data_IF_247953353084
#
_entry.id   IF_247953353084
#
_cell.length_a   1.000
_cell.length_b   1.000
_cell.length_c   1.000
_cell.angle_alpha   90.00
_cell.angle_beta   90.00
_cell.angle_gamma   90.00
#
_symmetry.space_group_name_H-M   'P 1'
#
loop_
_entity.id
_entity.type
_entity.pdbx_description
1 polymer ?
#
# COMPACT_ATOMS: atom_id res chain seq x y z
N UNK A 1 -15.17 -57.22 -14.26
CA UNK A 1 -14.28 -57.37 -13.13
C UNK A 1 -15.14 -57.40 -11.85
N UNK A 2 -14.40 -57.69 -10.79
CA UNK A 2 -15.26 -58.24 -9.51
C UNK A 2 -15.94 -56.88 -8.80
N UNK A 3 -17.23 -56.96 -8.26
CA UNK A 3 -17.71 -55.50 -7.42
C UNK A 3 -16.92 -54.95 -6.42
N UNK A 4 -15.92 -55.85 -5.92
CA UNK A 4 -15.03 -55.65 -4.61
C UNK A 4 -13.77 -54.60 -5.49
N UNK A 5 -13.42 -54.82 -6.43
CA UNK A 5 -12.30 -54.88 -7.25
C UNK A 5 -12.35 -53.12 -7.91
N UNK A 6 -14.30 -52.65 -8.43
CA UNK A 6 -14.29 -51.44 -8.48
C UNK A 6 -14.46 -50.61 -7.96
N UNK A 7 -15.09 -50.90 -6.33
CA UNK A 7 -14.90 -50.35 -4.84
C UNK A 7 -13.27 -49.85 -5.20
N UNK A 8 -12.44 -51.02 -4.84
CA UNK A 8 -11.05 -50.40 -4.36
C UNK A 8 -10.36 -49.49 -5.77
N UNK A 9 -10.91 -49.69 -6.91
CA UNK A 9 -10.90 -48.52 -7.93
C UNK A 9 -11.35 -47.18 -7.57
N UNK A 10 -12.26 -47.17 -7.33
CA UNK A 10 -13.23 -45.51 -6.78
C UNK A 10 -12.67 -45.36 -5.68
N UNK A 11 -12.81 -45.67 -4.90
CA UNK A 11 -11.57 -45.81 -3.40
C UNK A 11 -10.36 -44.88 -3.46
N UNK A 12 -9.51 -45.67 -4.39
CA UNK A 12 -8.26 -45.03 -5.24
C UNK A 12 -7.98 -43.73 -5.70
N UNK A 13 -9.44 -43.68 -6.46
CA UNK A 13 -9.40 -42.16 -6.93
C UNK A 13 -10.47 -41.24 -6.07
N UNK A 14 -10.69 -41.39 -5.46
CA UNK A 14 -11.52 -40.39 -4.54
C UNK A 14 -10.37 -40.34 -3.67
N UNK A 15 -9.72 -40.64 -2.96
CA UNK A 15 -8.71 -40.36 -2.09
C UNK A 15 -7.37 -39.97 -3.06
N UNK A 16 -7.28 -40.17 -4.08
CA UNK A 16 -6.20 -39.12 -4.88
C UNK A 16 -6.82 -37.89 -5.33
N UNK A 17 -7.99 -37.46 -5.14
CA UNK A 17 -8.73 -36.33 -5.92
C UNK A 17 -8.44 -35.67 -3.87
N UNK A 18 -9.10 -36.50 -3.34
CA UNK A 18 -8.97 -35.56 -2.13
C UNK A 18 -7.79 -35.22 -1.41
N UNK A 19 -6.49 -36.28 -1.84
CA UNK A 19 -4.89 -35.98 -1.77
C UNK A 19 -4.97 -34.70 -2.30
N UNK A 20 -5.46 -35.00 -3.65
CA UNK A 20 -4.66 -33.19 -4.58
C UNK A 20 -5.26 -31.90 -4.08
N UNK A 21 -6.71 -32.06 -3.90
CA UNK A 21 -7.47 -31.03 -2.95
C UNK A 21 -6.67 -30.45 -2.11
N UNK A 22 -6.51 -31.15 -1.02
CA UNK A 22 -6.03 -30.88 0.22
C UNK A 22 -4.17 -29.78 0.35
N UNK A 23 -4.01 -31.12 -0.59
CA UNK A 23 -2.62 -30.87 -0.50
C UNK A 23 -2.22 -29.42 -1.33
N UNK A 24 -3.46 -29.06 -2.41
CA UNK A 24 -3.08 -27.45 -2.94
C UNK A 24 -3.67 -26.69 -2.21
N UNK A 25 -4.32 -26.86 -1.20
CA UNK A 25 -4.92 -25.73 -0.18
C UNK A 25 -3.28 -25.59 0.18
N UNK A 26 -2.69 -26.42 1.10
CA UNK A 26 -1.74 -26.42 2.23
C UNK A 26 -0.66 -25.85 1.36
N UNK A 27 -0.41 -26.42 0.32
CA UNK A 27 0.25 -25.56 -0.48
C UNK A 27 0.42 -24.02 -1.02
N UNK A 28 -0.49 -23.75 -1.23
CA UNK A 28 -1.20 -22.83 -1.46
C UNK A 28 -1.00 -21.74 -0.21
N UNK A 29 -1.45 -21.88 1.46
CA UNK A 29 -0.84 -21.43 2.36
C UNK A 29 0.49 -20.97 2.91
N UNK A 30 1.30 -22.05 2.30
CA UNK A 30 2.24 -22.46 2.51
C UNK A 30 3.50 -21.54 1.92
N UNK A 31 3.11 -21.79 0.64
CA UNK A 31 3.78 -20.53 -0.75
C UNK A 31 3.91 -18.97 -0.11
N UNK A 32 2.10 -18.28 0.46
CA UNK A 32 1.89 -17.61 0.68
C UNK A 32 2.90 -17.12 2.11
N UNK A 33 2.79 -17.72 2.94
CA UNK A 33 4.10 -17.85 4.59
C UNK A 33 5.30 -17.72 4.12
N UNK A 34 5.80 -18.73 2.73
CA UNK A 34 7.48 -18.01 2.22
C UNK A 34 7.50 -17.05 1.89
N UNK A 35 6.58 -16.84 0.84
CA UNK A 35 6.27 -15.40 0.49
C UNK A 35 6.76 -14.08 1.09
N UNK A 36 5.63 -14.37 2.11
CA UNK A 36 5.60 -13.04 3.55
C UNK A 36 6.64 -12.97 4.33
N UNK A 37 7.33 -14.32 4.57
CA UNK A 37 8.51 -14.11 5.32
C UNK A 37 10.00 -13.44 4.42
N UNK A 38 9.70 -13.68 3.32
CA UNK A 38 10.78 -12.83 2.12
C UNK A 38 10.49 -11.73 2.12
N UNK A 39 9.64 -11.38 2.41
CA UNK A 39 9.37 -9.78 2.61
C UNK A 39 8.79 -9.11 3.85
N UNK A 40 8.65 -10.17 4.60
CA UNK A 40 8.96 -9.48 6.07
C UNK A 40 9.39 -10.30 7.12
N UNK A 41 10.91 -10.59 7.28
CA UNK A 41 11.48 -11.38 8.13
C UNK A 41 10.72 -11.96 9.28
N UNK A 42 10.51 -10.57 10.02
CA UNK A 42 10.01 -9.82 11.11
C UNK A 42 8.62 -10.75 11.59
N UNK A 43 8.10 -10.89 10.99
CA UNK A 43 6.70 -11.68 10.85
C UNK A 43 7.18 -13.00 11.23
N UNK A 44 8.12 -13.72 11.05
CA UNK A 44 8.01 -14.99 11.43
C UNK A 44 7.09 -16.13 10.25
N UNK A 45 6.77 -15.50 9.26
CA UNK A 45 5.80 -15.48 8.28
C UNK A 45 4.24 -16.02 8.29
N UNK A 46 4.06 -15.58 9.86
CA UNK A 46 2.68 -15.27 10.20
C UNK A 46 2.30 -13.75 10.33
N UNK A 47 0.58 -13.84 9.71
CA UNK A 47 0.43 -12.40 9.65
C UNK A 47 -1.33 -12.80 9.85
N UNK A 48 -1.90 -11.91 11.07
CA UNK A 48 -3.61 -12.35 11.05
C UNK A 48 -4.47 -11.42 9.70
N UNK A 49 -4.86 -12.07 9.53
CA UNK A 49 -5.62 -11.63 7.99
C UNK A 49 -6.76 -11.22 8.15
N UNK A 50 -7.40 -10.88 9.27
CA UNK A 50 -8.14 -10.28 10.34
C UNK A 50 -7.81 -9.15 10.52
N UNK A 51 -6.82 -8.89 10.87
CA UNK A 51 -6.08 -7.84 11.06
C UNK A 51 -5.85 -6.96 10.03
N UNK A 52 -5.26 -7.52 9.10
CA UNK A 52 -5.06 -7.14 7.62
C UNK A 52 -6.19 -6.43 6.88
N UNK A 53 -7.22 -7.19 7.27
CA UNK A 53 -8.78 -6.66 7.01
C UNK A 53 -9.30 -5.75 7.33
N UNK A 54 -8.99 -5.96 8.40
CA UNK A 54 -9.60 -4.73 9.53
C UNK A 54 -9.09 -3.02 9.30
N UNK A 55 -7.18 -3.44 8.92
CA UNK A 55 -6.59 -2.32 8.32
C UNK A 55 -6.79 -2.01 7.02
N UNK A 56 -7.50 -2.50 6.06
CA UNK A 56 -7.23 -2.16 4.70
C UNK A 56 -8.90 -1.39 5.11
N UNK A 57 -10.27 -1.65 5.48
CA UNK A 57 -11.39 -1.19 5.89
C UNK A 57 -10.91 0.51 6.55
N UNK A 58 -10.25 0.36 7.17
CA UNK A 58 -9.81 1.73 7.75
C UNK A 58 -9.11 2.67 7.47
N UNK A 59 -8.78 1.75 6.35
CA UNK A 59 -7.28 2.92 5.38
C UNK A 59 -8.43 3.29 4.07
N UNK A 60 -9.55 2.29 3.96
CA UNK A 60 -10.68 2.71 2.62
C UNK A 60 -11.49 3.96 3.53
N UNK A 61 -12.06 3.87 4.51
CA UNK A 61 -12.54 4.44 5.45
C UNK A 61 -12.58 5.94 5.09
N UNK A 62 -10.72 6.27 5.50
CA UNK A 62 -9.95 7.39 5.88
C UNK A 62 -9.85 7.90 4.72
N UNK A 63 -9.59 7.05 3.30
CA UNK A 63 -9.46 7.56 1.89
C UNK A 63 -11.06 8.01 1.41
N UNK A 64 -12.18 7.41 1.72
CA UNK A 64 -13.55 7.77 1.69
C UNK A 64 -13.63 9.06 2.41
N UNK A 65 -13.30 9.43 3.20
CA UNK A 65 -13.30 10.69 4.14
C UNK A 65 -12.44 12.10 3.77
N UNK A 66 -11.26 11.68 3.02
CA UNK A 66 -10.59 12.62 2.38
C UNK A 66 -11.04 12.84 0.89
N UNK A 67 -11.84 11.71 0.55
CA UNK A 67 -11.77 12.32 -1.19
C UNK A 67 -12.56 13.49 -1.39
N UNK A 68 -13.68 13.58 -0.88
CA UNK A 68 -14.11 15.11 -0.52
C UNK A 68 -13.55 16.07 -0.41
N UNK A 69 -12.63 16.28 0.60
CA UNK A 69 -12.16 17.04 0.99
C UNK A 69 -10.95 17.81 0.01
N UNK A 70 -10.21 16.93 -0.69
CA UNK A 70 -9.86 17.14 -1.59
C UNK A 70 -10.43 17.66 -3.16
N UNK A 71 -11.30 17.37 -3.12
CA UNK A 71 -11.87 18.00 -4.30
C UNK A 71 -12.10 19.85 -3.48
N UNK A 72 -12.71 19.48 -2.54
CA UNK A 72 -13.06 21.03 -1.89
C UNK A 72 -11.72 22.17 -1.52
N UNK A 73 -10.62 21.17 -1.46
CA UNK A 73 -9.01 21.66 -1.23
C UNK A 73 -9.07 22.61 -2.81
N UNK A 74 -9.26 21.76 -3.85
CA UNK A 74 -8.91 22.23 -5.56
C UNK A 74 -9.41 23.62 -5.75
N UNK A 75 -11.18 23.21 -5.46
CA UNK A 75 -12.01 24.43 -5.45
C UNK A 75 -11.63 26.12 -4.70
N UNK A 76 -11.23 25.20 -3.76
CA UNK A 76 -10.58 26.65 -2.48
C UNK A 76 -9.32 27.10 -3.18
N UNK A 77 -8.36 26.22 -3.34
CA UNK A 77 -6.93 26.98 -4.29
C UNK A 77 -7.44 27.65 -5.57
N UNK A 78 -8.50 26.96 -6.36
CA UNK A 78 -8.93 27.83 -7.66
C UNK A 78 -9.54 29.77 -7.04
N UNK A 79 -10.62 28.96 -6.37
CA UNK A 79 -11.13 30.47 -5.66
C UNK A 79 -9.54 31.42 -5.37
N UNK A 80 -9.04 31.30 -4.41
CA UNK A 80 -7.72 31.66 -4.06
C UNK A 80 -7.51 32.50 -4.88
N UNK A 81 -6.77 31.75 -6.16
CA UNK A 81 -5.96 32.13 -7.07
C UNK A 81 -6.83 33.03 -7.54
N UNK A 82 -8.01 32.93 -7.84
CA UNK A 82 -8.92 34.17 -8.92
C UNK A 82 -8.74 35.58 -8.09
N UNK A 83 -8.93 34.99 -6.52
CA UNK A 83 -9.06 36.41 -5.85
C UNK A 83 -7.61 37.26 -5.37
N UNK A 84 -6.65 36.61 -6.05
CA UNK A 84 -5.55 36.79 -5.71
C UNK A 84 -4.92 37.71 -7.34
N UNK A 85 -5.57 37.30 -8.33
CA UNK A 85 -5.45 38.16 -9.82
C UNK A 85 -6.44 39.29 -9.43
N UNK A 86 -7.95 39.22 -8.94
CA UNK A 86 -8.53 40.15 -8.61
C UNK A 86 -8.20 41.16 -7.90
N UNK A 87 -7.38 40.78 -7.10
CA UNK A 87 -6.53 41.93 -5.84
C UNK A 87 -5.55 42.59 -6.78
N UNK A 88 -4.40 41.83 -7.29
CA UNK A 88 -3.20 42.35 -8.57
C UNK A 88 -3.79 43.32 -9.10
N UNK A 89 -4.91 43.05 -9.77
CA UNK A 89 -5.25 43.56 -10.87
C UNK A 89 -5.81 45.22 -10.00
N UNK A 90 -6.47 45.01 -8.97
CA UNK A 90 -7.41 46.02 -8.57
C UNK A 90 -5.95 47.02 -8.19
N UNK A 91 -4.80 46.35 -7.62
CA UNK A 91 -3.32 46.96 -7.18
C UNK A 91 -2.76 47.56 -8.21
N UNK A 92 -3.26 46.95 -9.34
CA UNK A 92 -2.38 47.74 -10.40
C UNK A 92 -3.03 48.97 -10.92
N UNK A 93 -4.33 49.05 -10.85
CA UNK A 93 -5.61 49.88 -11.25
C UNK A 93 -5.42 51.04 -10.67
N UNK A 94 -5.21 50.86 -9.03
CA UNK A 94 -4.94 52.09 -7.95
C UNK A 94 -3.19 52.73 -8.17
N UNK A 95 -2.62 51.85 -8.39
CA UNK A 95 -1.25 52.14 -8.67
C UNK A 95 -1.36 53.28 -9.93
N UNK A 96 -1.89 52.57 -10.71
CA UNK A 96 -2.15 53.20 -12.08
C UNK A 96 -2.47 54.79 -12.21
N UNK A 97 -3.80 54.90 -11.07
CA UNK A 97 -4.65 56.04 -10.44
C UNK A 97 -4.04 56.64 -10.42
N UNK A 98 -2.60 56.14 -8.87
CA UNK A 98 -1.97 57.46 -7.99
C UNK A 98 -0.66 58.14 -9.23
N UNK A 99 -0.08 57.26 -10.24
CA UNK A 99 0.90 57.80 -10.99
C UNK A 99 0.11 58.63 -12.18
N UNK A 100 -1.19 58.59 -12.33
CA UNK A 100 -1.80 59.34 -13.61
C UNK A 100 -2.05 61.04 -12.64
N UNK A 101 -2.30 60.48 -11.37
CA UNK A 101 -2.82 61.63 -10.65
C UNK A 101 -1.73 62.55 -10.15
N UNK A 102 -0.30 62.04 -9.44
CA UNK A 102 0.71 62.75 -9.58
C UNK A 102 1.05 63.14 -10.67
N UNK A 103 1.35 63.00 -12.17
CA UNK A 103 1.72 63.50 -12.89
C UNK A 103 0.89 65.04 -13.67
N UNK A 104 -0.93 64.57 -13.53
CA UNK A 104 -1.79 65.92 -13.35
C UNK A 104 -1.25 66.99 -12.23
N UNK A 105 -1.20 66.86 -11.67
CA UNK A 105 -0.65 67.46 -10.03
C UNK A 105 0.41 68.24 -10.64
N UNK A 106 1.53 67.43 -11.11
CA UNK A 106 3.08 68.44 -11.42
C UNK A 106 2.70 69.25 -12.82
N UNK A 107 1.49 68.88 -13.82
CA UNK A 107 1.14 69.69 -14.09
C UNK A 107 0.39 71.39 -14.40
N UNK A 108 -0.25 70.64 -13.13
CA UNK A 108 -0.76 71.88 -12.87
C UNK A 108 -0.08 72.92 -12.23
N UNK A 109 0.23 72.42 -11.38
CA UNK A 109 1.90 72.85 -10.61
C UNK A 109 2.49 73.96 -11.42
N UNK A 110 3.29 73.24 -12.60
CA UNK A 110 3.64 74.01 -13.74
C UNK A 110 2.91 75.22 -14.39
N UNK A 111 1.60 75.03 -14.73
CA UNK A 111 0.67 76.01 -15.02
C UNK A 111 0.38 77.35 -13.94
N UNK A 112 0.33 76.88 -13.07
CA UNK A 112 0.13 78.05 -11.64
C UNK A 112 1.72 78.68 -11.61
N UNK A 113 2.64 78.26 -12.01
CA UNK A 113 3.85 79.16 -11.83
C UNK A 113 4.78 78.52 -9.96
N UNK A 114 3.94 77.67 -10.07
CA UNK A 114 4.70 77.07 -8.40
C UNK A 114 5.75 75.80 -8.42
N UNK A 115 6.81 76.22 -7.77
CA UNK A 115 7.76 76.12 -7.89
C UNK A 115 7.67 74.11 -7.39
N UNK A 116 7.60 73.11 -8.15
CA UNK A 116 8.49 71.72 -7.98
C UNK A 116 8.52 71.24 -6.39
N UNK A 117 7.10 70.52 -6.07
CA UNK A 117 7.35 69.91 -4.80
C UNK A 117 8.45 69.27 -4.81
N UNK A 118 9.08 68.84 -3.53
CA UNK A 118 10.50 67.89 -3.44
C UNK A 118 9.76 67.21 -3.58
N UNK A 119 10.07 66.12 -4.06
CA UNK A 119 9.51 64.40 -4.27
C UNK A 119 9.80 63.90 -3.10
N UNK A 120 9.04 63.48 -2.30
CA UNK A 120 9.07 62.16 -1.26
C UNK A 120 8.96 61.26 -1.64
N UNK A 121 8.66 60.53 -2.79
CA UNK A 121 8.99 59.66 -3.24
C UNK A 121 7.80 58.43 -3.07
N UNK A 122 7.08 58.73 -1.83
CA UNK A 122 5.59 58.31 -1.50
C UNK A 122 4.32 58.61 -1.66
N UNK A 123 3.37 58.16 -2.96
CA UNK A 123 2.37 58.32 -2.87
C UNK A 123 1.57 59.36 -1.45
N UNK A 124 1.07 59.85 -1.32
CA UNK A 124 0.48 60.75 0.07
C UNK A 124 -0.97 61.11 -0.67
N UNK A 125 -1.62 60.89 -0.28
CA UNK A 125 -3.03 61.73 -0.49
C UNK A 125 -3.69 62.85 0.54
N UNK A 126 -3.02 63.46 1.59
CA UNK A 126 -3.16 64.25 1.99
C UNK A 126 -2.08 65.68 1.39
N UNK A 127 -1.03 65.33 1.05
CA UNK A 127 -0.04 65.63 0.24
C UNK A 127 -0.65 66.70 -0.92
N UNK A 128 -1.06 65.21 -1.95
CA UNK A 128 -1.66 65.84 -2.91
C UNK A 128 -2.72 67.09 -3.28
N UNK A 129 -3.74 66.60 -2.14
CA UNK A 129 -4.92 67.42 -1.50
C UNK A 129 -5.02 68.98 -1.08
N UNK A 130 -3.67 68.99 -0.22
CA UNK A 130 -2.90 70.35 0.21
C UNK A 130 -2.32 70.73 -1.16
N UNK A 131 -1.68 70.24 -2.22
CA UNK A 131 -1.00 70.90 -3.53
C UNK A 131 -2.30 71.16 -4.38
N UNK A 132 -3.18 70.82 -4.42
CA UNK A 132 -4.23 70.84 -4.83
C UNK A 132 -5.25 72.45 -4.35
N UNK A 133 -4.82 72.33 -2.92
CA UNK A 133 -5.74 73.46 -2.44
C UNK A 133 -4.77 74.44 -2.40
N UNK A 134 -3.64 74.70 -2.91
CA UNK A 134 -2.44 75.69 -3.17
C UNK A 134 -2.71 75.98 -4.27
N UNK A 135 -3.20 75.24 -5.40
CA UNK A 135 -3.52 75.87 -6.85
C UNK A 135 -4.26 76.81 -6.51
N UNK A 136 -5.66 75.54 -6.53
CA UNK A 136 -7.05 76.76 -6.47
C UNK A 136 -6.88 77.70 -5.69
N UNK A 137 -6.48 78.37 -5.01
CA UNK A 137 -6.08 79.64 -4.05
C UNK A 137 -5.47 80.79 -4.40
N UNK A 138 -4.81 80.23 -5.87
CA UNK A 138 -4.28 81.51 -6.18
C UNK A 138 -5.34 81.80 -6.93
N UNK A 139 -5.24 83.59 -7.01
CA UNK A 139 -6.37 84.49 -7.44
C UNK A 139 -6.42 84.50 -8.95
N UNK A 140 -5.18 84.41 -9.73
CA UNK A 140 -4.86 84.48 -10.97
C UNK A 140 -4.95 83.75 -11.93
N UNK A 141 -5.11 82.17 -11.46
CA UNK A 141 -5.51 80.77 -12.20
C UNK A 141 -6.45 81.37 -13.51
N UNK A 142 -6.26 81.43 -14.43
CA UNK A 142 -7.03 80.76 -15.80
C UNK A 142 -8.38 79.84 -15.76
N UNK A 143 -9.36 80.46 -15.90
CA UNK A 143 -10.99 79.33 -15.62
C UNK A 143 -10.65 78.07 -16.05
N UNK A 144 -9.62 77.42 -17.16
CA UNK A 144 -8.78 76.22 -17.80
C UNK A 144 -8.51 75.56 -16.72
N UNK A 145 -7.45 76.07 -15.70
CA UNK A 145 -7.20 75.59 -14.76
C UNK A 145 -7.90 75.29 -13.39
N UNK A 146 -9.02 76.12 -12.88
CA UNK A 146 -9.71 76.07 -12.45
C UNK A 146 -10.82 74.13 -12.07
N UNK A 147 -10.88 74.10 -13.56
CA UNK A 147 -11.57 73.10 -14.18
C UNK A 147 -11.02 71.80 -13.85
N UNK A 148 -10.09 71.74 -14.41
CA UNK A 148 -8.22 70.63 -14.20
C UNK A 148 -8.09 70.40 -12.93
N UNK A 149 -8.14 71.40 -11.90
CA UNK A 149 -8.55 70.94 -10.33
C UNK A 149 -9.45 70.19 -9.73
N UNK A 150 -10.45 70.79 -10.10
CA UNK A 150 -12.05 69.94 -9.54
C UNK A 150 -11.77 68.67 -10.51
N UNK A 151 -11.32 68.22 -11.71
CA UNK A 151 -11.33 67.29 -11.93
C UNK A 151 -10.36 66.27 -11.21
N UNK A 152 -9.31 66.62 -10.91
CA UNK A 152 -8.31 66.00 -10.29
C UNK A 152 -8.56 65.80 -8.96
N UNK A 153 -9.38 66.67 -8.23
CA UNK A 153 -10.01 66.62 -6.74
C UNK A 153 -11.00 65.16 -7.25
N UNK A 154 -11.34 65.05 -8.44
CA UNK A 154 -13.05 63.86 -8.38
C UNK A 154 -12.41 62.66 -8.00
N UNK A 155 -10.70 62.65 -9.12
CA UNK A 155 -10.18 61.62 -9.10
C UNK A 155 -9.47 61.03 -8.11
N UNK A 156 -9.05 62.09 -7.09
CA UNK A 156 -8.16 61.43 -5.99
C UNK A 156 -9.68 60.96 -4.95
N UNK A 157 -10.83 61.26 -5.17
CA UNK A 157 -11.97 60.32 -4.19
C UNK A 157 -12.15 59.50 -4.95
N UNK A 158 -12.12 59.25 -6.73
CA UNK A 158 -12.25 57.72 -6.71
C UNK A 158 -11.01 57.08 -6.57
N UNK A 159 -9.55 57.97 -6.32
CA UNK A 159 -8.56 56.71 -5.61
C UNK A 159 -8.68 56.14 -4.62
N UNK A 160 -9.46 57.19 -3.41
CA UNK A 160 -9.51 56.71 -2.10
C UNK A 160 -11.01 55.93 -2.07
N UNK A 161 -11.87 56.05 -2.76
CA UNK A 161 -12.67 54.77 -2.59
C UNK A 161 -12.27 53.69 -3.35
N UNK A 162 -11.12 53.76 -4.06
CA UNK A 162 -10.73 52.08 -4.82
C UNK A 162 -9.58 51.55 -4.29
N UNK A 163 -8.86 52.62 -3.11
CA UNK A 163 -8.24 52.16 -2.26
C UNK A 163 -8.75 51.37 -0.77
N UNK A 164 -10.21 52.13 -0.62
CA UNK A 164 -10.71 51.54 0.23
C UNK A 164 -11.75 49.93 -0.37
N UNK A 165 -12.16 49.81 -1.11
CA UNK A 165 -12.74 49.11 -2.10
C UNK A 165 -11.45 47.30 -1.76
N UNK A 166 -9.51 47.61 -2.20
CA UNK A 166 -8.98 47.09 -1.90
C UNK A 166 -9.57 45.73 -0.40
N UNK A 167 -9.52 46.61 0.61
CA UNK A 167 -9.90 45.70 2.21
C UNK A 167 -10.74 44.77 2.16
N UNK A 168 -12.05 44.88 1.02
CA UNK A 168 -12.71 43.53 1.84
C UNK A 168 -12.03 42.36 0.55
N UNK A 169 -11.51 42.72 -0.04
CA UNK A 169 -10.70 41.73 -0.99
C UNK A 169 -9.67 41.10 -0.44
N UNK A 170 -8.90 41.94 0.05
CA UNK A 170 -7.95 41.17 1.21
C UNK A 170 -8.40 40.38 2.55
N UNK A 171 -9.24 40.76 3.01
CA UNK A 171 -9.90 40.08 3.75
C UNK A 171 -10.70 38.31 2.99
N UNK A 172 -11.40 38.80 2.45
CA UNK A 172 -11.31 37.56 1.54
C UNK A 172 -10.99 36.58 0.98
N UNK A 173 -8.90 37.01 0.51
CA UNK A 173 -8.17 36.78 0.26
C UNK A 173 -7.98 35.43 0.95
N UNK A 174 -7.63 36.48 2.42
CA UNK A 174 -6.73 36.24 3.99
C UNK A 174 -8.11 35.00 4.42
N UNK A 175 -9.27 34.76 4.11
CA UNK A 175 -10.32 34.26 4.58
C UNK A 175 -10.31 32.67 3.66
N UNK A 176 -10.21 32.88 2.45
CA UNK A 176 -9.73 31.66 1.08
C UNK A 176 -8.69 30.61 1.52
N UNK A 177 -7.19 31.29 2.01
CA UNK A 177 -6.50 30.88 2.27
C UNK A 177 -6.13 30.30 4.02
N UNK A 178 -6.78 31.15 4.76
CA UNK A 178 -7.66 29.91 6.16
C UNK A 178 -8.28 28.59 5.51
N UNK A 179 -9.03 28.54 5.00
CA UNK A 179 -10.00 27.77 4.46
C UNK A 179 -9.09 26.58 3.69
N UNK A 180 -8.43 27.14 2.71
CA UNK A 180 -6.93 26.10 1.93
C UNK A 180 -6.36 25.67 3.38
N UNK A 181 -5.62 26.17 4.01
CA UNK A 181 -4.89 25.49 5.04
C UNK A 181 -5.53 24.46 5.91
N UNK A 182 -6.63 24.69 6.55
CA UNK A 182 -7.59 23.84 6.96
C UNK A 182 -7.97 22.55 6.65
N UNK A 183 -7.98 22.49 5.05
CA UNK A 183 -8.70 21.38 4.78
C UNK A 183 -7.13 20.64 4.29
N UNK A 184 -5.76 21.70 3.90
CA UNK A 184 -4.89 20.96 3.67
C UNK A 184 -4.47 20.23 5.11
N UNK A 185 -4.40 20.57 6.00
CA UNK A 185 -4.14 20.32 7.64
C UNK A 185 -4.83 18.50 8.18
N UNK A 186 -6.15 18.63 7.64
CA UNK A 186 -7.17 17.75 7.54
C UNK A 186 -6.31 16.60 6.67
N UNK A 187 -6.32 16.69 5.54
CA UNK A 187 -6.00 15.76 4.80
C UNK A 187 -4.69 14.96 4.83
N UNK A 188 -3.99 16.04 4.97
CA UNK A 188 -2.47 15.77 5.47
C UNK A 188 -2.46 14.84 6.98
N UNK A 189 -3.27 15.22 8.17
CA UNK A 189 -3.63 14.25 8.89
C UNK A 189 -3.92 12.93 8.93
N UNK A 190 -5.11 13.33 8.27
CA UNK A 190 -5.33 11.38 7.50
C UNK A 190 -4.61 10.67 6.90
N UNK A 191 -3.64 11.56 6.38
CA UNK A 191 -2.78 10.67 5.30
C UNK A 191 -1.48 9.92 6.18
N UNK A 192 -1.75 10.72 7.44
CA UNK A 192 -0.31 10.34 8.39
C UNK A 192 -0.80 9.35 9.02
N UNK A 193 -2.07 8.94 9.29
CA UNK A 193 -3.07 8.12 9.92
C UNK A 193 -3.13 7.12 9.28
N UNK A 194 -3.28 6.84 7.54
CA UNK A 194 -3.68 5.81 6.73
C UNK A 194 -2.22 5.62 6.58
N UNK A 195 -0.94 5.92 6.75
CA UNK A 195 0.18 5.89 6.55
C UNK A 195 0.57 5.28 7.77
N UNK A 196 0.42 5.57 8.91
CA UNK A 196 0.77 4.81 10.37
C UNK A 196 0.12 3.45 10.22
N UNK A 197 -1.33 3.30 9.68
CA UNK A 197 -1.67 1.75 9.67
C UNK A 197 -1.31 1.29 8.68
N UNK A 198 -0.68 1.52 7.62
CA UNK A 198 -0.15 0.71 6.45
C UNK A 198 1.18 0.05 7.20
N UNK A 199 1.81 1.13 7.73
CA UNK A 199 3.38 0.72 8.24
C UNK A 199 3.44 -0.21 9.82
N UNK A 200 2.16 -0.34 9.99
CA UNK A 200 2.22 -1.84 10.55
C UNK A 200 2.45 -3.24 9.62
N UNK A 201 2.73 -3.40 9.02
CA UNK A 201 2.78 -4.34 7.65
C UNK A 201 3.81 -3.87 7.03
N UNK A 202 4.81 -2.61 7.23
CA UNK A 202 5.90 -2.23 6.59
C UNK A 202 5.66 -1.49 5.33
N UNK A 203 6.26 -1.29 4.51
CA UNK A 203 6.52 -0.76 3.32
C UNK A 203 6.14 -1.98 2.52
N UNK A 204 5.52 -2.91 2.34
CA UNK A 204 5.02 -4.28 1.71
C UNK A 204 3.53 -4.23 1.92
N UNK A 205 2.87 -3.61 2.40
CA UNK A 205 1.22 -3.83 2.49
C UNK A 205 1.00 -4.11 1.66
N UNK A 206 0.96 -2.94 0.40
CA UNK A 206 0.15 -3.92 -0.64
C UNK A 206 0.36 -4.88 -1.42
N UNK A 207 1.30 -5.45 -1.76
CA UNK A 207 2.12 -6.73 -1.98
C UNK A 207 1.61 -7.56 -0.85
N UNK A 208 1.38 -7.93 0.36
CA UNK A 208 0.88 -8.75 1.59
C UNK A 208 -0.68 -8.72 1.30
N UNK A 209 -1.14 -7.41 1.05
CA UNK A 209 -2.78 -7.46 0.47
C UNK A 209 -3.49 -8.15 -0.46
N UNK A 210 -2.57 -7.66 -1.84
CA UNK A 210 -2.63 -8.80 -3.07
C UNK A 210 -2.83 -10.27 -3.10
N UNK A 211 -1.76 -10.73 -2.66
CA UNK A 211 -1.13 -12.16 -1.60
C UNK A 211 -2.32 -12.61 -1.22
N UNK A 212 -2.97 -11.80 -0.37
CA UNK A 212 -3.83 -12.23 0.67
C UNK A 212 -5.53 -12.51 0.16
N UNK A 213 -5.53 -11.63 -0.68
CA UNK A 213 -6.59 -11.38 -1.65
C UNK A 213 -6.71 -12.65 -2.45
N UNK A 214 -5.44 -12.90 -3.36
CA UNK A 214 -5.06 -14.15 -4.49
C UNK A 214 -5.23 -15.54 -3.56
N UNK A 215 -4.86 -14.98 -2.16
CA UNK A 215 -4.83 -16.75 -1.31
C UNK A 215 -6.83 -16.79 -1.00
N UNK A 216 -7.34 -15.73 -0.60
CA UNK A 216 -8.49 -15.70 -0.33
C UNK A 216 -9.25 -16.51 -1.08
N UNK A 217 -9.16 -15.69 -2.87
CA UNK A 217 -9.94 -16.54 -3.77
C UNK A 217 -9.73 -17.41 -4.30
N UNK A 218 -8.50 -17.95 -4.13
CA UNK A 218 -8.17 -19.26 -4.35
C UNK A 218 -8.44 -20.73 -3.35
N UNK A 219 -8.87 -20.10 -2.13
CA UNK A 219 -8.62 -20.97 -1.46
C UNK A 219 -10.35 -21.38 -1.03
N UNK A 220 -10.73 -22.63 -1.25
CA UNK A 220 -12.32 -22.98 -1.66
C UNK A 220 -12.72 -23.25 0.25
N UNK A 221 -13.62 -22.44 0.52
CA UNK A 221 -14.75 -22.23 1.76
C UNK A 221 -13.47 -21.50 2.65
N UNK A 222 -12.57 -20.72 2.18
CA UNK A 222 -11.78 -19.95 3.33
C UNK A 222 -10.60 -20.89 3.67
N UNK A 223 -10.09 -21.74 3.73
CA UNK A 223 -9.31 -22.95 4.56
C UNK A 223 -8.46 -22.60 4.51
N UNK A 224 -7.72 -22.13 3.16
CA UNK A 224 -5.93 -21.50 3.07
C UNK A 224 -6.11 -20.76 3.85
N UNK A 225 -7.02 -19.60 4.20
CA UNK A 225 -6.94 -18.36 5.17
C UNK A 225 -6.84 -18.45 6.50
N UNK A 226 -7.69 -19.74 6.81
CA UNK A 226 -7.75 -19.94 7.88
C UNK A 226 -6.11 -21.13 8.61
N UNK A 227 -5.52 -21.40 7.41
CA UNK A 227 -4.21 -22.52 7.97
C UNK A 227 -3.11 -21.21 8.13
N UNK A 228 -3.01 -20.37 7.40
CA UNK A 228 -2.04 -19.03 7.12
C UNK A 228 -1.66 -18.64 8.41
N UNK A 229 -2.69 -18.76 9.69
CA UNK A 229 -2.21 -18.42 11.32
C UNK A 229 -1.73 -19.47 11.41
N UNK A 230 -1.58 -20.46 11.19
CA UNK A 230 -0.93 -22.06 12.13
C UNK A 230 0.20 -21.55 11.79
N UNK A 231 1.31 -22.23 13.12
CA UNK A 231 2.82 -22.04 12.77
C UNK A 231 3.29 -22.72 11.13
N UNK A 232 4.33 -22.53 10.34
CA UNK A 232 4.94 -22.86 9.33
C UNK A 232 5.34 -24.19 9.48
N UNK A 233 6.29 -24.35 11.06
CA UNK A 233 6.49 -25.75 11.09
C UNK A 233 5.32 -26.72 11.06
N UNK A 234 4.05 -26.38 11.57
CA UNK A 234 3.41 -27.51 11.84
C UNK A 234 2.55 -27.58 10.38
N UNK A 235 2.20 -26.13 9.39
CA UNK A 235 2.09 -26.79 8.00
C UNK A 235 3.05 -27.66 6.96
N UNK A 236 4.94 -27.32 6.86
CA UNK A 236 5.27 -27.85 6.45
C UNK A 236 5.42 -29.41 6.87
N UNK A 237 4.94 -29.73 7.82
CA UNK A 237 4.88 -31.19 8.68
C UNK A 237 4.10 -31.85 7.89
N UNK A 238 2.72 -31.47 7.51
CA UNK A 238 1.48 -31.60 6.94
C UNK A 238 1.45 -31.77 5.87
N UNK A 239 2.28 -30.92 5.10
CA UNK A 239 2.35 -30.78 3.52
C UNK A 239 3.59 -32.18 3.61
N UNK A 240 4.45 -32.15 4.23
CA UNK A 240 5.26 -33.07 4.13
C UNK A 240 4.82 -35.09 3.76
N UNK A 241 4.08 -34.81 5.02
CA UNK A 241 3.24 -36.28 5.03
C UNK A 241 2.21 -36.36 4.02
N UNK A 242 1.25 -35.35 3.31
CA UNK A 242 0.36 -35.53 2.75
C UNK A 242 1.15 -36.13 1.57
N UNK A 243 2.36 -35.01 1.01
CA UNK A 243 2.66 -35.35 0.01
C UNK A 243 3.18 -37.01 -0.30
N UNK A 244 3.96 -37.21 0.75
CA UNK A 244 4.53 -38.58 0.98
C UNK A 244 3.36 -39.55 0.70
N UNK A 245 1.87 -39.75 1.46
CA UNK A 245 0.31 -40.01 1.02
C UNK A 245 0.47 -39.87 -0.34
N UNK A 246 0.54 -38.71 -0.97
CA UNK A 246 0.44 -38.50 -2.85
C UNK A 246 1.51 -39.19 -3.59
N UNK A 247 2.73 -39.81 -2.80
CA UNK A 247 3.51 -40.10 -3.28
C UNK A 247 3.51 -41.84 -3.49
N UNK A 248 2.95 -42.31 -2.12
CA UNK A 248 2.43 -43.74 -2.24
C UNK A 248 1.38 -44.11 -2.83
N UNK A 249 0.55 -43.21 -3.43
CA UNK A 249 -1.02 -43.68 -4.37
C UNK A 249 -0.46 -43.14 -5.45
N UNK A 250 0.82 -42.46 -6.13
CA UNK A 250 0.96 -42.14 -7.48
C UNK A 250 1.33 -43.48 -7.58
N UNK A 251 2.33 -44.61 -6.55
CA UNK A 251 2.96 -45.54 -7.28
C UNK A 251 1.78 -46.62 -7.33
N UNK A 252 1.04 -46.90 -5.97
CA UNK A 252 -0.52 -47.76 -6.35
C UNK A 252 -1.25 -47.89 -7.50
N UNK A 253 -1.19 -46.60 -8.06
CA UNK A 253 -2.06 -46.04 -9.74
C UNK A 253 -1.63 -47.00 -10.92
N UNK A 254 -0.11 -47.44 -11.08
CA UNK A 254 -0.28 -48.14 -12.20
C UNK A 254 -0.56 -49.84 -11.84
N UNK A 255 -0.16 -50.13 -10.56
CA UNK A 255 0.05 -51.39 -9.84
C UNK A 255 -1.69 -52.05 -10.20
N UNK A 256 -2.31 -51.08 -9.68
CA UNK A 256 -4.27 -51.24 -10.10
C UNK A 256 -4.32 -51.44 -11.39
N UNK A 257 -4.23 -50.71 -12.24
CA UNK A 257 -4.23 -50.85 -13.94
C UNK A 257 -3.51 -52.34 -14.28
N UNK A 258 -2.21 -52.57 -13.35
CA UNK A 258 -2.04 -54.19 -14.11
C UNK A 258 -2.74 -55.04 -13.64
N UNK A 259 -2.95 -56.34 -14.21
CA UNK A 259 -4.05 -57.31 -14.10
C UNK A 259 -3.70 -58.24 -13.39
N UNK A 260 -2.30 -58.36 -12.78
CA UNK A 260 -1.79 -59.05 -12.24
C UNK A 260 -1.86 -59.04 -11.08
N UNK A 261 -2.30 -57.99 -10.17
CA UNK A 261 -1.80 -57.64 -8.69
C UNK A 261 -3.27 -57.23 -7.78
N UNK A 262 -3.93 -58.59 -7.36
CA UNK A 262 -4.93 -57.97 -6.22
C UNK A 262 -4.56 -57.25 -4.79
N UNK A 263 -5.29 -56.00 -5.04
CA UNK A 263 -4.79 -54.85 -4.29
C UNK A 263 -5.99 -55.44 -3.13
N UNK A 264 -5.57 -55.21 -1.65
CA UNK A 264 -6.34 -54.77 -1.05
C UNK A 264 -6.48 -53.31 -0.30
N UNK A 265 -7.95 -53.39 0.38
CA UNK A 265 -8.19 -51.65 0.75
C UNK A 265 -7.12 -51.62 2.20
N UNK A 266 -6.10 -52.75 2.75
CA UNK A 266 -5.44 -53.13 3.68
C UNK A 266 -4.11 -52.58 3.21
N UNK A 267 -3.86 -52.61 2.14
CA UNK A 267 -2.77 -52.45 1.30
C UNK A 267 -2.71 -50.81 1.07
N UNK A 268 -3.87 -50.23 0.97
CA UNK A 268 -3.64 -48.89 0.33
C UNK A 268 -3.40 -48.44 1.75
N UNK A 269 -4.00 -48.40 2.68
CA UNK A 269 -3.95 -47.73 4.18
C UNK A 269 -2.56 -48.43 4.50
N UNK A 270 -1.67 -49.33 4.25
CA UNK A 270 -0.67 -49.61 5.02
C UNK A 270 0.46 -48.44 4.65
N UNK A 271 0.59 -48.74 2.87
CA UNK A 271 1.14 -48.40 2.33
C UNK A 271 1.35 -46.41 2.59
N UNK A 272 0.10 -45.79 2.04
CA UNK A 272 -0.23 -44.55 2.44
C UNK A 272 0.54 -44.43 3.67
N UNK A 273 0.44 -44.76 5.17
CA UNK A 273 1.18 -44.56 6.39
C UNK A 273 2.82 -44.72 5.82
N UNK A 274 2.99 -45.63 5.46
CA UNK A 274 4.69 -45.77 5.22
C UNK A 274 5.09 -45.13 4.17
N UNK A 275 3.83 -44.40 3.56
CA UNK A 275 4.93 -43.01 2.12
C UNK A 275 4.98 -41.48 3.20
N UNK A 276 4.08 -41.71 4.14
CA UNK A 276 3.96 -40.14 5.55
C UNK A 276 5.17 -40.60 6.15
N UNK A 277 5.17 -41.75 6.53
CA UNK A 277 6.56 -42.06 7.78
C UNK A 277 7.82 -41.94 6.69
N UNK A 278 7.73 -42.34 5.55
CA UNK A 278 9.21 -42.21 5.39
C UNK A 278 9.53 -40.68 4.49
N UNK A 279 8.53 -40.13 4.38
CA UNK A 279 9.13 -38.55 3.66
C UNK A 279 8.89 -37.63 4.51
N UNK A 280 8.81 -37.94 6.34
CA UNK A 280 8.98 -37.28 6.95
C UNK A 280 10.38 -37.94 7.62
N UNK A 281 10.62 -39.03 7.53
CA UNK A 281 12.38 -38.67 7.98
C UNK A 281 12.83 -38.33 7.12
N UNK A 282 12.59 -38.83 5.60
CA UNK A 282 13.51 -37.78 4.60
C UNK A 282 13.56 -36.46 4.55
N UNK A 283 12.36 -35.48 4.90
CA UNK A 283 12.52 -34.83 5.19
C UNK A 283 13.48 -33.78 6.58
N UNK A 284 13.55 -34.68 7.76
CA UNK A 284 14.34 -34.67 9.07
C UNK A 284 15.49 -34.36 8.28
N UNK A 285 15.94 -35.51 7.90
CA UNK A 285 16.99 -35.61 7.12
C UNK A 285 17.50 -34.96 6.21
N UNK A 286 16.79 -34.00 5.31
CA UNK A 286 16.86 -32.51 4.66
C UNK A 286 17.16 -31.77 5.46
N UNK A 287 16.59 -31.54 6.14
CA UNK A 287 16.15 -29.96 7.17
C UNK A 287 17.57 -30.47 7.78
N UNK A 288 18.14 -31.58 8.75
CA UNK A 288 19.25 -31.59 9.55
C UNK A 288 20.50 -31.31 8.61
N UNK A 289 20.56 -31.72 7.56
CA UNK A 289 21.56 -31.91 6.46
C UNK A 289 22.08 -30.52 6.36
N UNK A 290 20.72 -29.04 5.37
CA UNK A 290 20.74 -28.12 5.48
C UNK A 290 21.22 -27.30 6.90
N UNK A 291 20.60 -27.29 7.75
CA UNK A 291 21.10 -26.66 9.00
C UNK A 291 22.76 -27.27 9.45
N UNK A 292 23.14 -28.16 9.02
CA UNK A 292 24.70 -28.23 8.83
C UNK A 292 25.52 -27.75 8.70
N UNK A 293 24.98 -27.61 7.05
CA UNK A 293 25.68 -26.87 6.14
C UNK A 293 25.43 -25.25 6.42
N UNK A 294 24.88 -24.80 7.24
CA UNK A 294 24.60 -23.46 7.79
C UNK A 294 25.52 -22.90 8.86
N UNK A 295 26.15 -23.92 9.33
CA UNK A 295 26.94 -23.81 10.38
C UNK A 295 28.58 -23.19 10.23
N UNK A 296 28.28 -22.39 8.82
CA UNK A 296 29.55 -21.86 8.16
C UNK A 296 30.02 -20.59 9.83
N UNK A 297 31.20 -20.04 10.28
CA UNK A 297 31.88 -19.32 11.10
C UNK A 297 31.44 -18.21 10.25
N UNK A 298 31.15 -17.45 10.20
CA UNK A 298 30.52 -15.88 9.96
C UNK A 298 29.37 -15.53 9.13
N UNK A 299 28.02 -16.01 9.59
CA UNK A 299 26.94 -15.96 9.12
C UNK A 299 25.78 -15.76 10.37
N UNK A 300 25.14 -14.54 10.52
CA UNK A 300 24.17 -14.65 11.38
C UNK A 300 23.13 -15.49 11.43
N UNK A 301 23.44 -16.65 13.06
CA UNK A 301 22.11 -17.52 13.14
C UNK A 301 20.94 -16.88 13.41
N UNK A 302 20.53 -16.09 13.35
CA UNK A 302 19.18 -15.38 13.34
C UNK A 302 18.22 -15.35 12.00
N UNK A 303 18.88 -15.54 10.78
CA UNK A 303 18.27 -15.63 9.78
C UNK A 303 17.78 -17.49 9.48
N UNK A 304 18.45 -18.42 10.18
CA UNK A 304 18.13 -19.36 10.25
C UNK A 304 16.95 -20.57 10.96
N UNK A 305 16.13 -20.02 11.57
CA UNK A 305 15.42 -20.77 12.69
C UNK A 305 13.99 -21.10 11.49
N UNK A 306 14.25 -19.91 10.54
CA UNK A 306 12.98 -19.70 10.35
C UNK A 306 12.76 -20.44 8.63
N UNK A 307 13.89 -20.99 8.37
CA UNK A 307 14.18 -21.40 6.94
C UNK A 307 13.83 -22.60 6.15
N UNK A 308 12.86 -22.71 7.08
CA UNK A 308 11.93 -23.54 6.49
C UNK A 308 12.26 -23.87 4.78
N UNK A 309 12.51 -24.97 4.46
CA UNK A 309 12.26 -25.79 2.83
C UNK A 309 11.08 -25.00 2.06
N UNK A 310 11.88 -24.65 0.81
CA UNK A 310 10.46 -23.86 0.20
C UNK A 310 9.50 -24.97 -0.16
N UNK A 311 8.20 -24.82 -0.13
CA UNK A 311 7.11 -25.50 -0.56
C UNK A 311 7.56 -26.44 -1.73
N UNK A 312 7.86 -26.05 -2.80
CA UNK A 312 8.09 -27.03 -3.70
C UNK A 312 9.31 -28.09 -3.91
N UNK A 313 10.37 -28.01 -2.96
CA UNK A 313 11.59 -28.69 -2.67
C UNK A 313 10.97 -29.51 -1.35
N UNK A 314 10.04 -28.97 -0.65
CA UNK A 314 9.17 -30.04 0.41
C UNK A 314 8.31 -30.92 0.06
N UNK A 315 7.63 -30.40 -1.34
CA UNK A 315 6.64 -31.53 -1.66
C UNK A 315 7.03 -32.41 -2.63
N UNK A 316 8.67 -32.20 -3.75
CA UNK A 316 9.35 -33.21 -3.93
C UNK A 316 9.56 -34.11 -3.56
N UNK A 317 10.57 -33.62 -2.14
CA UNK A 317 11.22 -35.08 -0.92
C UNK A 317 9.72 -35.70 -0.72
N UNK A 318 8.87 -35.11 -0.24
CA UNK A 318 7.54 -35.93 0.25
C UNK A 318 7.66 -36.80 -1.16
N UNK A 319 6.98 -36.43 -2.25
CA UNK A 319 6.44 -37.45 -3.34
C UNK A 319 7.53 -38.71 -3.73
N UNK A 320 8.69 -37.69 -3.66
CA UNK A 320 9.74 -39.16 -4.44
C UNK A 320 10.23 -40.12 -3.17
N UNK A 321 10.52 -39.76 -1.79
CA UNK A 321 10.00 -40.46 -0.48
C UNK A 321 8.88 -41.54 -0.67
N UNK A 322 7.79 -40.94 -0.83
CA UNK A 322 6.52 -41.83 -0.59
C UNK A 322 6.19 -42.73 -2.02
N UNK A 323 6.80 -42.41 -3.00
CA UNK A 323 7.16 -43.54 -4.54
C UNK A 323 8.14 -44.49 -3.86
N UNK A 324 9.30 -44.34 -3.29
CA UNK A 324 10.31 -45.13 -2.72
C UNK A 324 9.98 -46.13 -1.24
N UNK A 325 8.73 -45.63 -0.90
CA UNK A 325 8.53 -46.21 0.44
C UNK A 325 8.10 -47.45 0.31
N UNK A 326 7.81 -48.70 -0.32
CA UNK A 326 7.86 -49.91 -0.67
C UNK A 326 9.48 -50.49 -0.94
N UNK A 327 9.55 -50.11 -1.34
CA UNK A 327 11.52 -50.24 -1.82
C UNK A 327 12.23 -50.40 -0.48
N UNK A 328 11.95 -49.32 -0.15
CA UNK A 328 12.78 -49.11 1.48
C UNK A 328 12.33 -49.71 2.39
N UNK A 329 10.79 -50.47 2.38
CA UNK A 329 10.46 -51.20 3.11
C UNK A 329 10.39 -52.60 3.05
N UNK A 330 10.57 -52.64 1.94
CA UNK A 330 11.25 -54.19 1.33
C UNK A 330 12.52 -54.57 1.45
N UNK A 331 13.43 -53.27 1.24
CA UNK A 331 15.20 -53.15 1.94
C UNK A 331 15.20 -53.52 3.41
N UNK A 332 14.42 -52.58 4.36
CA UNK A 332 14.33 -52.94 5.62
C UNK A 332 14.29 -54.41 6.20
N UNK A 333 12.84 -54.87 5.59
CA UNK A 333 12.65 -56.05 6.05
C UNK A 333 13.64 -57.37 5.51
N UNK A 334 14.17 -57.05 4.47
CA UNK A 334 15.65 -58.15 3.78
C UNK A 334 16.90 -57.90 5.14
N UNK A 335 17.13 -56.45 4.92
CA UNK A 335 17.92 -56.25 6.20
C UNK A 335 17.70 -56.55 7.49
N UNK A 336 16.40 -56.38 8.36
CA UNK A 336 16.19 -56.77 9.57
C UNK A 336 15.57 -58.31 9.65
N UNK A 337 16.05 -59.45 8.49
CA UNK A 337 16.04 -60.85 8.68
C UNK A 337 17.11 -61.19 8.51
N UNK A 338 18.20 -60.53 7.84
CA UNK A 338 19.92 -60.58 7.71
C UNK A 338 20.37 -60.57 9.46
N UNK A 339 19.69 -59.16 10.14
CA UNK A 339 20.52 -59.21 11.29
C UNK A 339 19.80 -59.60 12.25
N UNK A 340 18.45 -60.11 12.27
CA UNK A 340 18.03 -60.76 13.60
C UNK A 340 17.03 -62.24 13.26
N UNK A 341 17.64 -62.42 11.74
CA UNK A 341 17.17 -64.15 11.32
C UNK A 341 18.43 -64.92 11.36
N UNK A 342 20.04 -64.02 11.77
CA UNK A 342 20.87 -64.85 11.33
C UNK A 342 21.82 -65.41 13.29
N UNK A 343 20.71 -65.51 13.77
CA UNK A 343 20.54 -66.02 15.39
C UNK A 343 20.12 -67.39 15.20
N UNK A 344 19.99 -68.59 14.02
CA UNK A 344 19.70 -69.85 14.74
C UNK A 344 20.79 -70.90 14.54
N UNK A 345 21.84 -71.52 15.75
CA UNK A 345 22.48 -72.61 15.73
C UNK A 345 22.42 -73.56 14.30
#
# INVERSE_FOLDING_TARGET
>A
MTLKRWFAGFFLLLLMVMALFVNSILFSARSFQHNLYTVDPGSGGVISLAELAAVDVQVAELERQTAPQRGEAAQAEQKAATAQLELDTARDAVAAMQVKLLSTVADLEERAGLPPAAATGAFDTADIAQRLERIGAQRATATQTREAVIAARADLIKLADAEEALGPKEEDLARLEAEKRRIGEFIETSNRAALGLKGQFGDNFQRIRNEARALEASSPFGLGSKLVSMHPTFLTTLLVCLMGALGALLYLFPAYLNRANNIYFADIVVRLVFGMVTALAFYIVANASIAGLTFMPGQDATTNAGASLNPFAVSLIGITAGIMADDIAAWIRERGREVFGGARP
#
